data_IF_255839833939
#
_entry.id   IF_255839833939
#
_cell.length_a   1.000
_cell.length_b   1.000
_cell.length_c   1.000
_cell.angle_alpha   90.00
_cell.angle_beta   90.00
_cell.angle_gamma   90.00
#
_symmetry.space_group_name_H-M   'P 1'
#
loop_
_entity.id
_entity.type
_entity.pdbx_description
1 polymer ?
#
# COMPACT_ATOMS: atom_id res chain seq x y z
N UNK A 1 -35.44 11.28 -8.66
CA UNK A 1 -34.88 10.74 -7.96
C UNK A 1 -34.22 9.35 -7.72
N UNK A 2 -32.79 9.46 -7.50
CA UNK A 2 -31.34 8.46 -7.89
C UNK A 2 -31.82 7.58 -6.55
N UNK A 3 -31.05 6.37 -6.73
CA UNK A 3 -30.54 5.69 -5.96
C UNK A 3 -29.49 5.96 -4.62
N UNK A 4 -29.18 7.04 -4.93
CA UNK A 4 -27.74 7.25 -3.99
C UNK A 4 -28.72 7.86 -2.86
N UNK A 5 -30.30 8.82 -3.27
CA UNK A 5 -30.66 9.33 -1.88
C UNK A 5 -31.06 8.31 -1.24
N UNK A 6 -31.54 6.87 -1.51
CA UNK A 6 -32.03 5.59 -0.56
C UNK A 6 -30.72 5.11 -0.14
N UNK A 7 -29.64 5.20 -0.22
CA UNK A 7 -28.49 4.45 0.12
C UNK A 7 -28.23 6.15 1.40
N UNK A 8 -27.81 7.03 1.30
CA UNK A 8 -27.61 8.29 2.32
C UNK A 8 -28.75 8.24 2.73
N UNK A 9 -30.26 7.83 3.23
CA UNK A 9 -31.09 7.76 4.02
C UNK A 9 -30.85 6.73 5.41
N UNK A 10 -30.12 5.69 4.40
CA UNK A 10 -30.24 4.48 5.11
C UNK A 10 -28.83 4.98 5.45
N UNK A 11 -27.99 5.19 5.70
CA UNK A 11 -26.46 5.33 6.65
C UNK A 11 -27.40 6.37 7.55
N UNK A 12 -27.76 7.31 7.38
CA UNK A 12 -28.09 8.60 8.22
C UNK A 12 -29.35 7.93 9.40
N UNK A 13 -30.46 7.26 8.96
CA UNK A 13 -31.20 7.06 9.53
C UNK A 13 -31.00 5.96 10.30
N UNK A 14 -29.82 4.99 10.48
CA UNK A 14 -28.82 3.98 11.14
C UNK A 14 -27.95 4.48 12.03
N UNK A 15 -27.51 5.23 11.49
CA UNK A 15 -25.91 5.65 12.75
C UNK A 15 -26.96 6.54 13.85
N UNK A 16 -27.85 6.86 13.20
CA UNK A 16 -28.59 8.35 14.52
C UNK A 16 -29.29 7.05 15.72
N UNK A 17 -29.63 6.04 15.09
CA UNK A 17 -30.07 4.81 16.20
C UNK A 17 -29.27 3.99 16.73
N UNK A 18 -28.09 4.06 16.26
CA UNK A 18 -26.54 3.30 17.16
C UNK A 18 -26.17 4.26 17.77
N UNK A 19 -26.15 5.41 17.48
CA UNK A 19 -25.73 6.54 18.16
C UNK A 19 -25.93 6.44 19.50
N UNK A 20 -27.44 6.27 19.71
CA UNK A 20 -28.09 6.25 20.96
C UNK A 20 -27.54 4.90 22.05
N UNK A 21 -27.35 3.82 21.37
CA UNK A 21 -26.99 2.17 21.67
C UNK A 21 -25.31 2.11 22.34
N UNK A 22 -24.31 2.96 21.56
CA UNK A 22 -23.11 2.77 22.25
C UNK A 22 -22.99 4.16 23.32
N UNK A 23 -22.88 3.90 24.29
CA UNK A 23 -22.75 4.66 25.40
C UNK A 23 -21.38 5.56 25.62
N UNK A 24 -20.39 4.74 24.79
CA UNK A 24 -19.61 5.71 24.72
C UNK A 24 -18.84 6.20 22.69
N UNK A 25 -18.65 7.35 22.91
CA UNK A 25 -18.69 7.76 21.52
C UNK A 25 -17.25 7.32 20.79
N UNK A 26 -16.12 6.59 21.81
CA UNK A 26 -14.97 6.32 21.45
C UNK A 26 -14.91 4.91 20.55
N UNK A 27 -15.73 3.80 20.96
CA UNK A 27 -16.59 2.78 20.53
C UNK A 27 -17.21 3.06 19.08
N UNK A 28 -18.06 4.18 19.38
CA UNK A 28 -19.01 4.31 17.84
C UNK A 28 -17.74 4.52 16.63
N UNK A 29 -16.44 5.21 16.90
CA UNK A 29 -15.69 5.85 16.10
C UNK A 29 -15.01 4.24 15.52
N UNK A 30 -14.75 3.32 16.80
CA UNK A 30 -13.89 2.36 15.98
C UNK A 30 -14.53 1.34 15.22
N UNK A 31 -15.95 1.05 15.41
CA UNK A 31 -16.78 0.35 14.91
C UNK A 31 -17.10 0.66 13.47
N UNK A 32 -17.42 1.92 13.21
CA UNK A 32 -17.11 3.12 11.68
C UNK A 32 -15.63 2.81 11.32
N UNK A 33 -14.85 2.70 11.56
CA UNK A 33 -13.76 2.57 10.94
C UNK A 33 -13.74 0.71 10.26
N UNK A 34 -14.15 -0.06 11.23
CA UNK A 34 -14.26 -1.54 10.75
C UNK A 34 -14.97 -1.68 9.57
N UNK A 35 -16.34 -1.01 9.43
CA UNK A 35 -17.52 -1.42 8.87
C UNK A 35 -16.87 -0.39 7.53
N UNK A 36 -16.05 0.81 7.35
CA UNK A 36 -15.35 0.86 6.13
C UNK A 36 -14.28 -0.01 5.25
N UNK A 37 -13.68 -0.63 6.44
CA UNK A 37 -12.74 -1.68 6.06
C UNK A 37 -13.38 -2.86 4.93
N UNK A 38 -14.81 -3.39 5.89
CA UNK A 38 -15.54 -4.22 5.87
C UNK A 38 -15.98 -4.03 4.26
N UNK A 39 -16.51 -3.06 3.96
CA UNK A 39 -17.22 -2.65 2.95
C UNK A 39 -16.08 -2.36 1.33
N UNK A 40 -15.02 -2.08 1.62
CA UNK A 40 -13.44 -2.35 0.92
C UNK A 40 -13.30 -3.58 0.79
N UNK A 41 -13.68 -4.38 1.80
CA UNK A 41 -13.31 -5.87 1.10
C UNK A 41 -14.43 -6.35 0.43
N UNK A 42 -15.74 -6.13 0.75
CA UNK A 42 -16.83 -6.27 -0.15
C UNK A 42 -16.88 -5.67 -1.60
N UNK A 43 -16.04 -4.25 -1.65
CA UNK A 43 -16.09 -3.81 -2.91
C UNK A 43 -14.43 -4.66 -3.99
N UNK A 44 -13.29 -5.22 -3.11
CA UNK A 44 -12.95 -5.89 -4.20
C UNK A 44 -13.23 -7.20 -4.14
N UNK A 45 -13.81 -8.20 -3.25
CA UNK A 45 -14.84 -9.04 -3.72
C UNK A 45 -15.20 -9.05 -5.11
N UNK A 46 -16.29 -8.25 -5.29
CA UNK A 46 -16.82 -7.96 -6.13
C UNK A 46 -16.46 -7.49 -7.29
N UNK A 47 -15.18 -6.40 -7.11
CA UNK A 47 -14.33 -6.12 -8.29
C UNK A 47 -13.77 -7.19 -8.88
N UNK A 48 -12.67 -8.07 -8.24
CA UNK A 48 -12.16 -9.54 -8.57
C UNK A 48 -13.41 -9.96 -9.55
N UNK A 49 -14.22 -10.29 -8.73
CA UNK A 49 -15.52 -11.49 -9.37
C UNK A 49 -15.82 -10.85 -11.01
N UNK A 50 -16.54 -9.38 -10.94
CA UNK A 50 -16.44 -8.56 -12.39
C UNK A 50 -15.21 -8.86 -13.21
N UNK A 51 -13.76 -8.66 -13.00
CA UNK A 51 -12.79 -9.05 -13.70
C UNK A 51 -12.93 -10.07 -14.42
N UNK A 52 -13.04 -11.34 -13.10
CA UNK A 52 -13.13 -12.41 -14.18
C UNK A 52 -13.98 -12.69 -14.39
N UNK A 53 -15.40 -12.22 -14.99
CA UNK A 53 -16.41 -12.41 -15.94
C UNK A 53 -15.72 -10.98 -17.66
N UNK A 54 -15.06 -10.43 -17.05
CA UNK A 54 -14.43 -9.65 -18.06
C UNK A 54 -13.62 -10.73 -18.66
N UNK A 55 -12.68 -11.17 -17.82
CA UNK A 55 -11.62 -11.98 -18.38
C UNK A 55 -11.84 -13.40 -18.89
N UNK A 56 -13.52 -13.92 -18.83
CA UNK A 56 -13.81 -15.16 -19.32
C UNK A 56 -14.33 -14.72 -21.19
N UNK A 57 -15.09 -13.53 -21.12
CA UNK A 57 -15.13 -12.95 -22.49
C UNK A 57 -13.56 -12.66 -23.44
N UNK A 58 -12.93 -12.05 -22.75
CA UNK A 58 -11.30 -11.67 -23.34
C UNK A 58 -10.93 -13.13 -23.81
N UNK A 59 -11.46 -14.55 -23.04
CA UNK A 59 -10.52 -15.65 -23.36
C UNK A 59 -11.64 -16.02 -24.89
N UNK A 60 -13.23 -16.32 -24.62
CA UNK A 60 -13.58 -16.35 -25.41
C UNK A 60 -13.40 -15.77 -27.05
N UNK A 61 -13.29 -14.71 -27.02
CA UNK A 61 -13.02 -13.58 -27.79
C UNK A 61 -11.69 -14.48 -28.65
N UNK A 62 -10.91 -14.77 -27.79
CA UNK A 62 -9.44 -15.14 -28.35
C UNK A 62 -9.62 -16.57 -28.93
N UNK A 63 -10.45 -17.11 -28.44
CA UNK A 63 -10.84 -18.48 -28.90
C UNK A 63 -10.67 -18.32 -30.16
N UNK A 64 -11.96 -17.59 -30.52
CA UNK A 64 -12.86 -16.94 -31.83
C UNK A 64 -11.92 -16.41 -32.74
N UNK A 65 -11.06 -15.78 -32.40
CA UNK A 65 -10.16 -15.15 -33.31
C UNK A 65 -9.21 -15.90 -34.00
N UNK A 66 -8.84 -16.92 -32.78
CA UNK A 66 -8.35 -18.41 -33.28
C UNK A 66 -8.64 -19.17 -34.36
N UNK A 67 -9.70 -19.45 -33.98
CA UNK A 67 -11.23 -20.05 -35.36
C UNK A 67 -11.52 -19.59 -36.22
N UNK A 68 -11.18 -18.13 -36.42
CA UNK A 68 -11.55 -17.24 -37.65
C UNK A 68 -10.26 -17.25 -38.38
N UNK A 69 -8.51 -17.19 -37.81
CA UNK A 69 -7.59 -17.90 -38.57
C UNK A 69 -7.52 -19.41 -39.04
N UNK A 70 -8.23 -20.61 -38.63
CA UNK A 70 -8.41 -21.51 -39.00
C UNK A 70 -9.25 -21.20 -39.99
N UNK A 71 -10.37 -21.58 -40.26
CA UNK A 71 -11.08 -21.06 -41.16
C UNK A 71 -11.04 -20.01 -42.49
N UNK A 72 -9.91 -19.28 -42.35
CA UNK A 72 -9.22 -18.51 -42.85
C UNK A 72 -8.20 -19.38 -44.05
N UNK A 73 -7.41 -19.92 -42.88
CA UNK A 73 -6.61 -20.75 -43.76
C UNK A 73 -7.23 -22.36 -44.31
N UNK A 74 -7.86 -22.92 -43.45
CA UNK A 74 -8.95 -24.28 -44.65
C UNK A 74 -9.11 -23.91 -45.36
N UNK A 75 -9.99 -22.48 -45.76
CA UNK A 75 -10.54 -21.69 -46.60
C UNK A 75 -9.65 -21.52 -47.91
N UNK A 76 -8.02 -21.11 -47.63
CA UNK A 76 -7.00 -21.29 -48.44
C UNK A 76 -6.77 -22.58 -49.02
N UNK A 77 -6.84 -23.72 -48.38
CA UNK A 77 -6.44 -24.60 -49.20
C UNK A 77 -7.68 -25.36 -49.67
N UNK A 78 -8.80 -24.89 -49.57
CA UNK A 78 -9.84 -25.36 -50.24
C UNK A 78 -9.60 -24.97 -51.32
N UNK A 79 -9.80 -23.63 -51.52
CA UNK A 79 -9.40 -23.04 -53.02
C UNK A 79 -8.06 -23.42 -53.78
N UNK A 80 -7.02 -23.97 -52.89
CA UNK A 80 -5.65 -24.05 -53.77
C UNK A 80 -6.30 -25.99 -53.92
N UNK A 81 -7.06 -26.39 -53.92
CA UNK A 81 -7.74 -27.73 -54.39
C UNK A 81 -8.66 -27.78 -55.22
N UNK A 82 -9.16 -26.23 -56.14
CA UNK A 82 -10.03 -26.15 -56.82
C UNK A 82 -12.00 -26.24 -55.93
N UNK A 83 -11.66 -26.22 -54.61
CA UNK A 83 -13.12 -26.85 -53.96
C UNK A 83 -13.64 -25.45 -53.51
N UNK A 84 -14.55 -25.47 -54.73
CA UNK A 84 -15.19 -23.58 -53.97
C UNK A 84 -16.07 -24.05 -53.22
N UNK A 85 -16.65 -24.72 -53.17
CA UNK A 85 -17.83 -25.54 -52.23
C UNK A 85 -17.65 -25.40 -50.83
N UNK A 86 -16.43 -25.89 -50.38
CA UNK A 86 -15.92 -26.19 -48.83
C UNK A 86 -15.45 -24.80 -48.16
N UNK A 87 -14.44 -23.84 -49.79
CA UNK A 87 -14.26 -22.78 -49.39
C UNK A 87 -15.40 -21.96 -49.06
N UNK A 88 -15.94 -21.82 -50.02
CA UNK A 88 -17.48 -20.85 -49.68
C UNK A 88 -17.93 -21.05 -48.18
N UNK A 89 -18.21 -22.62 -48.08
CA UNK A 89 -18.97 -22.66 -46.71
C UNK A 89 -18.13 -22.27 -45.34
N UNK A 90 -16.69 -22.37 -45.91
CA UNK A 90 -15.72 -22.12 -44.40
C UNK A 90 -15.84 -20.55 -44.41
N UNK A 91 -15.61 -19.70 -45.64
CA UNK A 91 -15.41 -18.41 -45.37
C UNK A 91 -16.96 -17.52 -44.24
N UNK A 92 -18.49 -18.22 -45.04
CA UNK A 92 -19.31 -18.21 -44.12
C UNK A 92 -19.24 -18.29 -43.08
N UNK A 93 -18.62 -19.18 -42.37
CA UNK A 93 -18.49 -19.58 -40.99
C UNK A 93 -17.66 -18.24 -40.14
N UNK A 94 -16.87 -18.52 -40.96
CA UNK A 94 -15.52 -17.22 -40.78
C UNK A 94 -16.04 -16.28 -40.57
N UNK A 95 -17.33 -15.70 -41.29
CA UNK A 95 -17.78 -14.24 -41.27
C UNK A 95 -18.98 -14.24 -40.28
N UNK A 96 -19.43 -15.33 -40.16
CA UNK A 96 -20.69 -15.41 -38.51
C UNK A 96 -19.42 -15.34 -37.53
N UNK A 97 -18.52 -15.78 -37.31
CA UNK A 97 -17.59 -15.97 -36.02
C UNK A 97 -16.94 -14.23 -36.16
N UNK A 98 -16.71 -14.05 -37.02
CA UNK A 98 -16.03 -12.28 -36.95
C UNK A 98 -17.28 -11.48 -36.67
N UNK A 99 -18.41 -11.47 -36.95
CA UNK A 99 -19.47 -11.07 -36.37
C UNK A 99 -20.32 -11.21 -34.70
N UNK A 100 -19.41 -12.23 -34.19
CA UNK A 100 -19.44 -12.53 -32.75
C UNK A 100 -18.29 -12.12 -31.77
N UNK A 101 -17.26 -11.97 -32.71
CA UNK A 101 -15.28 -11.63 -32.06
C UNK A 101 -15.54 -9.79 -32.03
N UNK A 102 -16.65 -9.12 -32.77
CA UNK A 102 -16.85 -7.70 -32.71
C UNK A 102 -17.66 -7.83 -32.14
N UNK A 103 -18.89 -8.11 -31.18
CA UNK A 103 -19.59 -8.13 -30.63
C UNK A 103 -19.38 -7.88 -28.93
N UNK A 104 -18.72 -9.26 -28.83
CA UNK A 104 -17.69 -9.56 -27.77
C UNK A 104 -16.67 -8.33 -27.61
N UNK A 105 -16.01 -7.85 -28.59
CA UNK A 105 -15.41 -6.83 -28.47
C UNK A 105 -15.64 -5.08 -27.69
N UNK A 106 -16.95 -4.67 -28.25
CA UNK A 106 -17.63 -4.20 -28.18
C UNK A 106 -18.23 -4.17 -26.32
N UNK A 107 -18.48 -5.22 -25.97
CA UNK A 107 -19.13 -5.63 -24.46
C UNK A 107 -17.81 -5.90 -23.68
N UNK A 108 -16.59 -5.73 -24.48
CA UNK A 108 -15.37 -5.91 -23.40
C UNK A 108 -15.11 -4.48 -22.97
N UNK A 109 -15.04 -3.41 -23.84
CA UNK A 109 -14.80 -1.89 -23.60
C UNK A 109 -15.40 -1.48 -23.09
N UNK A 110 -17.51 -1.78 -22.83
CA UNK A 110 -18.04 -1.02 -22.31
C UNK A 110 -17.53 -1.99 -20.49
N UNK A 111 -17.22 -2.80 -20.73
CA UNK A 111 -16.93 -3.59 -19.36
C UNK A 111 -15.62 -2.90 -18.82
N UNK A 112 -14.92 -2.30 -19.75
CA UNK A 112 -13.33 -1.81 -19.14
C UNK A 112 -13.52 -0.99 -19.03
N UNK A 113 -14.73 0.70 -19.36
CA UNK A 113 -15.06 1.94 -18.78
C UNK A 113 -15.59 1.72 -17.37
N UNK A 114 -16.31 0.40 -17.44
CA UNK A 114 -17.32 0.10 -15.93
C UNK A 114 -16.13 -0.46 -15.27
N UNK A 115 -15.20 -1.08 -15.47
CA UNK A 115 -14.06 -1.48 -14.29
C UNK A 115 -13.03 -0.13 -13.84
N UNK A 116 -12.61 0.67 -14.59
CA UNK A 116 -12.21 2.09 -14.27
C UNK A 116 -13.03 2.97 -13.16
N UNK A 117 -14.30 3.26 -13.40
CA UNK A 117 -14.94 3.94 -12.67
C UNK A 117 -15.42 3.14 -11.64
N UNK A 118 -15.16 1.90 -11.11
CA UNK A 118 -14.71 0.61 -10.07
C UNK A 118 -13.96 0.59 -9.02
N UNK A 119 -12.46 0.84 -10.17
CA UNK A 119 -11.42 1.36 -9.61
C UNK A 119 -10.75 2.31 -9.10
N UNK A 120 -11.61 3.68 -9.54
CA UNK A 120 -11.68 5.26 -8.73
C UNK A 120 -12.67 4.80 -7.77
N UNK A 121 -13.80 4.54 -7.56
CA UNK A 121 -14.54 4.55 -6.34
C UNK A 121 -14.07 3.92 -4.87
N UNK A 122 -13.44 2.54 -5.75
CA UNK A 122 -12.28 1.78 -4.34
C UNK A 122 -11.21 2.34 -4.21
N UNK A 123 -10.62 3.07 -5.01
CA UNK A 123 -9.17 3.97 -4.63
C UNK A 123 -9.83 5.16 -3.79
N UNK A 124 -11.28 5.85 -3.94
CA UNK A 124 -11.54 7.28 -3.36
C UNK A 124 -12.10 6.62 -2.06
N UNK A 125 -12.77 5.27 -1.76
CA UNK A 125 -12.73 4.46 -0.17
C UNK A 125 -11.84 4.69 0.31
N UNK A 126 -10.78 3.73 -0.26
CA UNK A 126 -9.55 4.16 0.39
C UNK A 126 -9.00 4.71 0.97
N UNK A 127 -8.86 5.84 0.22
CA UNK A 127 -8.52 6.86 0.77
C UNK A 127 -9.02 8.05 1.87
N UNK A 128 -10.83 7.40 1.77
CA UNK A 128 -11.42 7.72 2.63
C UNK A 128 -11.34 7.45 4.32
N UNK A 129 -10.99 6.08 4.34
CA UNK A 129 -10.60 5.10 5.08
C UNK A 129 -9.33 6.17 5.77
N UNK A 130 -8.42 5.98 5.30
CA UNK A 130 -7.04 6.44 5.58
C UNK A 130 -7.54 7.37 6.63
N UNK A 131 -7.89 9.06 5.99
CA UNK A 131 -8.11 10.04 6.40
C UNK A 131 -9.38 9.85 7.63
N UNK A 132 -10.22 8.85 7.43
CA UNK A 132 -10.89 8.58 8.99
C UNK A 132 -10.50 7.88 9.77
N UNK A 133 -9.13 7.19 9.92
CA UNK A 133 -8.15 6.38 10.69
C UNK A 133 -7.48 8.02 11.40
N UNK A 134 -7.37 8.64 10.20
CA UNK A 134 -6.39 9.75 11.42
C UNK A 134 -7.56 10.87 11.93
N UNK A 135 -8.93 11.16 11.51
CA UNK A 135 -9.50 12.27 12.08
C UNK A 135 -10.39 11.44 13.30
N UNK A 136 -10.06 9.95 13.45
CA UNK A 136 -10.82 9.36 15.26
C UNK A 136 -9.65 8.89 15.51
N UNK A 137 -8.43 9.34 15.59
CA UNK A 137 -7.11 9.23 16.94
C UNK A 137 -7.49 10.32 17.49
N UNK A 138 -7.74 11.73 16.85
CA UNK A 138 -7.76 13.22 17.45
C UNK A 138 -8.61 13.20 18.17
N UNK A 139 -10.29 12.61 17.37
CA UNK A 139 -11.59 12.73 18.26
C UNK A 139 -11.60 11.77 19.47
N UNK A 140 -10.64 11.01 19.60
CA UNK A 140 -10.86 9.97 20.42
C UNK A 140 -9.78 11.06 21.88
N UNK A 141 -8.61 11.50 21.00
CA UNK A 141 -8.16 12.18 22.23
C UNK A 141 -8.66 13.17 23.03
N UNK A 142 -9.49 14.18 22.16
CA UNK A 142 -10.81 15.46 22.01
C UNK A 142 -11.66 14.83 23.26
N UNK A 143 -12.20 13.89 23.03
CA UNK A 143 -13.32 12.79 23.95
C UNK A 143 -12.58 12.50 25.22
N UNK A 144 -11.00 12.03 25.21
CA UNK A 144 -10.64 11.61 26.53
C UNK A 144 -10.14 12.96 27.37
N UNK A 145 -10.09 13.92 26.74
CA UNK A 145 -9.93 15.28 27.31
C UNK A 145 -10.97 16.52 27.83
N UNK A 146 -11.87 15.89 27.06
CA UNK A 146 -13.23 16.39 27.34
C UNK A 146 -13.70 15.43 28.48
N UNK A 147 -13.81 14.17 28.78
CA UNK A 147 -14.26 13.53 29.73
C UNK A 147 -13.42 13.48 31.14
N UNK A 148 -12.16 14.30 30.78
CA UNK A 148 -11.20 14.38 31.86
C UNK A 148 -11.67 15.84 32.37
N UNK A 149 -11.97 16.95 32.15
CA UNK A 149 -12.57 18.48 32.31
C UNK A 149 -14.10 18.00 32.79
N UNK A 150 -14.95 17.21 32.39
CA UNK A 150 -15.52 16.84 33.45
C UNK A 150 -15.59 16.27 34.61
N UNK A 151 -14.65 15.23 34.41
CA UNK A 151 -14.63 14.69 36.06
C UNK A 151 -14.16 15.32 36.81
N UNK A 152 -13.23 16.87 36.43
CA UNK A 152 -12.65 17.75 37.11
C UNK A 152 -13.64 18.71 37.74
N UNK A 153 -14.89 19.01 36.92
CA UNK A 153 -15.62 19.94 37.23
C UNK A 153 -16.66 19.13 38.06
N UNK A 154 -16.78 17.71 38.04
CA UNK A 154 -17.88 17.15 39.08
C UNK A 154 -16.72 16.99 40.67
N UNK A 155 -15.07 16.76 40.42
CA UNK A 155 -14.69 16.76 41.62
C UNK A 155 -14.24 18.11 42.04
N UNK A 156 -14.39 18.91 41.74
CA UNK A 156 -14.94 20.36 42.10
C UNK A 156 -16.20 20.88 43.03
N UNK A 157 -16.92 20.21 42.43
CA UNK A 157 -18.14 20.13 43.19
C UNK A 157 -18.80 19.72 44.11
N UNK A 158 -17.96 18.11 44.51
CA UNK A 158 -17.72 17.78 45.61
C UNK A 158 -17.02 18.09 46.95
N UNK A 159 -17.14 18.38 48.05
CA UNK A 159 -16.76 19.04 48.70
C UNK A 159 -15.70 19.08 49.69
N UNK A 160 -14.21 18.53 49.25
CA UNK A 160 -12.87 18.36 50.67
C UNK A 160 -11.95 19.30 49.62
N UNK A 161 -11.85 20.64 49.86
CA UNK A 161 -10.98 21.55 49.08
C UNK A 161 -9.07 21.51 49.99
N UNK A 162 -8.66 20.52 50.02
CA UNK A 162 -7.57 20.68 50.51
C UNK A 162 -6.54 20.25 49.70
N UNK A 163 -7.06 18.30 49.43
CA UNK A 163 -5.40 17.43 49.01
C UNK A 163 -5.58 18.41 47.16
N UNK A 164 -6.88 19.18 46.97
CA UNK A 164 -7.09 19.89 45.62
C UNK A 164 -6.18 20.32 44.90
N UNK A 165 -4.83 21.24 46.15
CA UNK A 165 -4.28 21.71 45.74
C UNK A 165 -3.00 21.49 45.17
N UNK A 166 -2.32 20.66 45.42
CA UNK A 166 -1.38 19.25 45.21
C UNK A 166 -1.73 18.45 43.90
N UNK A 167 -3.32 18.02 43.67
CA UNK A 167 -3.37 17.79 42.23
C UNK A 167 -3.52 18.74 41.14
N UNK A 168 -4.13 20.28 41.70
CA UNK A 168 -3.90 20.89 40.46
C UNK A 168 -2.58 21.33 40.33
N UNK A 169 -1.38 21.52 40.83
CA UNK A 169 0.02 21.86 40.48
C UNK A 169 0.55 21.06 39.68
N UNK A 170 -0.06 19.80 40.04
CA UNK A 170 0.81 18.50 38.92
C UNK A 170 0.11 18.57 37.71
N UNK A 171 -1.21 18.72 37.67
CA UNK A 171 -2.37 19.04 36.53
C UNK A 171 -1.74 20.44 35.94
N UNK A 172 -1.81 21.49 36.27
CA UNK A 172 -1.13 22.71 35.77
C UNK A 172 0.23 22.12 35.38
N UNK A 173 1.61 21.78 36.04
CA UNK A 173 3.02 21.11 35.31
C UNK A 173 2.80 20.41 34.22
N UNK A 174 1.44 19.16 34.22
CA UNK A 174 1.67 18.33 33.10
C UNK A 174 0.53 19.12 31.72
N UNK A 175 -0.28 20.29 32.22
CA UNK A 175 -0.59 20.43 30.63
C UNK A 175 0.32 21.65 30.23
N UNK A 176 1.02 22.70 31.47
CA UNK A 176 2.37 23.56 31.03
C UNK A 176 3.52 22.39 30.11
N UNK A 177 3.74 21.12 30.72
CA UNK A 177 4.58 20.58 29.73
C UNK A 177 3.54 20.06 28.74
N UNK A 178 2.29 19.98 28.48
CA UNK A 178 1.84 19.63 27.37
C UNK A 178 1.52 20.38 26.04
N UNK A 179 1.65 21.44 26.58
CA UNK A 179 1.09 22.92 25.74
C UNK A 179 2.76 23.03 25.18
N UNK A 180 3.58 23.62 26.30
CA UNK A 180 4.77 23.58 26.03
C UNK A 180 5.15 22.49 24.84
N UNK A 181 4.94 21.11 24.97
CA UNK A 181 5.56 20.06 24.05
C UNK A 181 4.78 20.10 22.83
N UNK A 182 3.57 20.85 22.60
CA UNK A 182 2.69 20.95 21.38
C UNK A 182 3.60 22.30 20.91
N UNK A 183 3.70 23.39 21.62
CA UNK A 183 4.60 24.99 20.76
C UNK A 183 6.04 24.23 20.20
N UNK A 184 6.25 22.87 21.30
CA UNK A 184 8.02 22.77 20.93
C UNK A 184 8.08 21.62 19.41
N UNK A 185 6.60 21.19 19.76
CA UNK A 185 6.25 20.02 18.33
C UNK A 185 5.89 21.10 16.67
N UNK A 186 5.65 22.53 16.98
CA UNK A 186 5.38 23.27 15.98
C UNK A 186 6.54 23.96 15.78
N UNK A 187 6.99 24.62 17.00
CA UNK A 187 8.70 25.12 16.75
C UNK A 187 9.62 24.42 15.96
N UNK A 188 9.68 22.94 16.60
CA UNK A 188 10.68 22.55 15.46
C UNK A 188 9.93 21.22 14.52
N UNK A 189 8.86 22.03 13.92
CA UNK A 189 8.39 21.36 12.44
C UNK A 189 8.90 22.78 11.40
N UNK A 190 8.47 23.89 12.52
CA UNK A 190 8.50 25.59 11.44
C UNK A 190 10.21 25.91 11.51
N UNK A 191 10.93 25.38 12.34
CA UNK A 191 12.51 25.52 12.30
C UNK A 191 13.00 24.61 11.30
N UNK A 192 12.23 23.76 10.81
CA UNK A 192 12.62 22.67 10.27
C UNK A 192 13.32 21.39 10.75
N UNK A 193 13.59 20.92 12.35
CA UNK A 193 13.75 19.88 12.88
C UNK A 193 13.58 18.58 12.42
N UNK A 194 12.13 18.65 11.87
CA UNK A 194 11.52 17.17 11.04
C UNK A 194 11.59 17.48 9.73
N UNK A 195 12.61 18.18 9.07
CA UNK A 195 13.08 18.32 7.67
C UNK A 195 14.70 17.42 7.51
N UNK A 196 14.94 17.11 8.67
CA UNK A 196 15.98 16.84 9.35
C UNK A 196 16.25 15.27 8.78
N UNK A 197 15.83 14.74 7.87
CA UNK A 197 15.96 13.57 7.27
C UNK A 197 17.12 13.38 6.67
N UNK A 198 17.84 14.06 6.56
CA UNK A 198 19.12 14.03 5.75
C UNK A 198 20.10 13.88 7.04
N UNK A 199 20.06 14.36 8.24
CA UNK A 199 20.49 14.11 9.21
C UNK A 199 21.31 12.43 9.99
N UNK A 200 20.26 12.02 9.94
CA UNK A 200 20.29 10.49 10.65
C UNK A 200 20.83 9.62 9.36
N UNK A 201 20.25 9.62 8.59
CA UNK A 201 20.91 8.68 7.74
C UNK A 201 22.47 9.01 7.06
N UNK A 202 22.79 10.30 7.10
CA UNK A 202 24.38 11.09 6.75
C UNK A 202 25.27 10.44 8.54
N UNK A 203 24.51 10.30 9.44
CA UNK A 203 25.42 9.79 10.68
C UNK A 203 25.10 8.41 11.05
N UNK A 204 24.35 7.45 10.47
CA UNK A 204 24.68 6.34 10.28
C UNK A 204 25.37 5.32 9.66
N UNK A 205 25.49 5.78 8.52
CA UNK A 205 26.78 5.24 7.68
C UNK A 205 27.91 5.53 7.94
N UNK A 206 28.17 7.23 8.21
CA UNK A 206 29.75 7.70 8.36
C UNK A 206 30.22 7.58 9.57
N UNK A 207 29.95 5.93 10.60
CA UNK A 207 30.33 6.06 11.66
C UNK A 207 30.37 4.19 11.63
N UNK A 208 29.84 3.65 10.92
CA UNK A 208 30.00 2.12 10.80
C UNK A 208 30.88 1.24 10.32
N UNK A 209 31.92 1.41 9.52
CA UNK A 209 32.99 0.27 8.82
C UNK A 209 34.28 0.87 8.48
N UNK A 210 34.79 1.83 7.56
CA UNK A 210 35.78 2.10 6.75
C UNK A 210 36.98 2.19 8.49
N UNK A 211 36.43 3.22 8.76
CA UNK A 211 37.64 3.91 10.21
C UNK A 211 38.28 2.74 10.89
N UNK A 212 37.70 1.95 11.65
CA UNK A 212 37.78 0.86 12.46
C UNK A 212 38.69 -0.38 11.57
N UNK A 213 38.19 -0.36 10.54
CA UNK A 213 38.81 -1.34 9.47
C UNK A 213 40.45 -1.29 9.48
N UNK A 214 40.58 0.12 8.98
CA UNK A 214 41.82 1.11 8.20
C UNK A 214 42.83 0.65 9.63
N UNK A 215 42.34 1.17 10.66
CA UNK A 215 43.58 0.71 12.03
C UNK A 215 43.58 -0.73 12.28
N UNK A 216 42.76 -1.79 12.22
CA UNK A 216 43.00 -2.93 12.20
C UNK A 216 44.06 -3.61 11.28
N UNK A 217 43.60 -3.21 10.12
CA UNK A 217 44.62 -3.23 9.06
C UNK A 217 45.63 -2.96 9.17
N UNK A 218 46.07 -1.66 9.13
CA UNK A 218 47.61 -1.55 9.66
C UNK A 218 48.30 -1.56 11.15
N UNK A 219 47.55 -2.84 12.15
CA UNK A 219 47.64 -3.54 13.12
C UNK A 219 48.23 -5.02 12.55
N UNK A 220 47.45 -5.44 11.61
CA UNK A 220 47.87 -6.20 11.11
C UNK A 220 48.71 -6.28 10.22
N UNK A 221 49.36 -5.41 9.25
CA UNK A 221 50.35 -5.26 8.50
C UNK A 221 51.91 -5.20 9.60
N UNK A 222 51.49 -4.27 10.89
CA UNK A 222 52.61 -4.29 11.70
C UNK A 222 53.25 -5.52 12.36
N UNK A 223 51.95 -6.39 12.49
CA UNK A 223 52.52 -7.57 13.08
C UNK A 223 53.01 -8.50 12.03
N UNK A 224 52.53 -8.53 10.70
CA UNK A 224 52.99 -9.31 9.82
C UNK A 224 54.54 -8.91 9.21
N UNK A 225 54.55 -8.20 9.44
CA UNK A 225 56.00 -7.50 9.33
C UNK A 225 57.19 -7.55 10.55
N UNK A 226 56.40 -7.91 12.08
CA UNK A 226 57.26 -8.14 12.94
C UNK A 226 57.82 -9.76 12.68
N UNK A 227 57.12 -10.77 12.00
CA UNK A 227 56.95 -12.32 11.46
C UNK A 227 57.85 -12.45 10.12
N UNK A 228 57.82 -11.29 9.75
CA UNK A 228 58.45 -11.26 8.20
C UNK A 228 60.40 -10.86 8.31
N UNK A 229 60.64 -10.60 9.24
CA UNK A 229 62.34 -9.76 8.97
C UNK A 229 63.23 -11.04 10.16
N UNK A 230 62.48 -12.35 10.02
CA UNK A 230 62.92 -13.20 11.66
C UNK A 230 63.50 -14.77 10.68
N UNK A 231 62.77 -14.97 9.53
CA UNK A 231 64.07 -16.19 9.28
C UNK A 231 63.56 -16.20 7.13
N UNK A 232 64.86 -15.75 7.09
CA UNK A 232 65.59 -17.33 5.89
C UNK A 232 66.47 -16.47 5.55
N UNK A 233 68.10 -16.82 5.70
CA UNK A 233 69.34 -17.31 4.76
C UNK A 233 69.57 -17.90 3.94
N UNK A 234 69.95 -17.95 3.26
CA UNK A 234 70.95 -19.08 2.21
C UNK A 234 70.17 -19.72 0.71
N UNK A 235 70.77 -19.35 -0.29
CA UNK A 235 70.68 -19.72 -1.76
C UNK A 235 71.04 -21.05 -1.75
N UNK A 236 71.22 -21.89 -2.91
CA UNK A 236 70.12 -21.64 -3.68
C UNK A 236 69.77 -22.76 -4.89
N UNK A 237 69.52 -22.87 -6.63
CA UNK A 237 70.24 -23.17 -7.85
C UNK A 237 69.14 -23.54 -8.97
N UNK A 238 70.07 -23.76 -9.71
CA UNK A 238 69.33 -23.94 -11.79
C UNK A 238 68.16 -24.49 -12.09
N UNK A 239 68.23 -24.15 -13.31
CA UNK A 239 67.37 -25.37 -14.45
C UNK A 239 66.05 -26.15 -14.39
N UNK A 240 65.10 -26.60 -15.16
CA UNK A 240 65.13 -26.52 -16.54
C UNK A 240 63.89 -26.61 -16.77
N UNK A 241 63.43 -26.92 -18.14
CA UNK A 241 63.68 -26.85 -19.97
C UNK A 241 63.09 -26.38 -20.76
N UNK A 242 63.20 -25.90 -21.71
CA UNK A 242 62.36 -26.13 -22.95
C UNK A 242 61.01 -26.67 -22.98
N UNK A 243 60.42 -25.96 -23.91
CA UNK A 243 59.78 -26.92 -24.87
C UNK A 243 58.74 -25.69 -25.98
N UNK A 244 59.50 -25.21 -26.99
CA UNK A 244 58.59 -25.07 -28.41
C UNK A 244 59.00 -26.31 -29.20
N UNK A 245 57.39 -26.83 -30.04
CA UNK A 245 57.22 -26.88 -31.29
C UNK A 245 56.33 -26.64 -31.89
N UNK A 246 56.35 -26.75 -33.59
CA UNK A 246 55.22 -26.88 -34.34
C UNK A 246 54.01 -26.13 -34.28
#
# INVERSE_FOLDING_TARGET
MGLFSRISNLLGSKTAALLDEYEDPGEALDFAHEQMRDELSRVDERLTTFVTQKKRLERKRSDLETDIQKYNEDARAAVANDDEETARTLLKRKKAITEEVNTLSDQIIELESVQEELVGKRTALKNRIQTFESEKEILKAQLTAEQSVQTVDQLTTDTQGHEITDALNRVEDATETAIAREEAIEELTESGAFDDKNTLDEQIDSLSTDAEIDDEIDALRSEQRSDSDGDQTDEPDQSDKDARDQ
#
